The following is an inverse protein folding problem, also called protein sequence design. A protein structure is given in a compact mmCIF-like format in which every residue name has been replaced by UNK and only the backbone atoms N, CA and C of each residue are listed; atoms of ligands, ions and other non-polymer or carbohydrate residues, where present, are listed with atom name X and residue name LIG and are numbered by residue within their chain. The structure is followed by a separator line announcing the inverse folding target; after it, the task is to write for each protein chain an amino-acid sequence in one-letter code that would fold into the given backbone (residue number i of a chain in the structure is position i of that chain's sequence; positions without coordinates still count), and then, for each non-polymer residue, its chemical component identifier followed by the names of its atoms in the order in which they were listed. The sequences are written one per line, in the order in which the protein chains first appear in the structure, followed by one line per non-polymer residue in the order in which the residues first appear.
data_IF_286874782810
#
_entry.id   IF_286874782810
#
_cell.length_a   1.000
_cell.length_b   1.000
_cell.length_c   1.000
_cell.angle_alpha   90.00
_cell.angle_beta   90.00
_cell.angle_gamma   90.00
#
_symmetry.space_group_name_H-M   'P 1'
#
loop_
_entity.id
_entity.type
_entity.pdbx_description
1 polymer ?
#
# COMPACT_ATOMS: atom_id res chain seq x y z
N UNK A 1 10.51 -19.54 9.85
CA UNK A 1 9.44 -18.93 10.74
C UNK A 1 8.84 -17.43 10.86
N UNK A 2 7.79 -16.79 10.31
CA UNK A 2 7.13 -15.59 10.31
C UNK A 2 7.41 -14.85 11.55
N UNK A 3 7.66 -14.17 11.88
CA UNK A 3 7.09 -12.84 12.71
C UNK A 3 5.86 -12.23 12.58
N UNK A 4 4.69 -12.14 12.91
CA UNK A 4 3.80 -10.51 13.02
C UNK A 4 3.81 -9.53 14.03
N UNK A 5 4.17 -8.61 13.20
CA UNK A 5 4.43 -7.54 14.28
C UNK A 5 3.50 -6.68 15.46
N UNK A 6 3.42 -6.68 16.20
CA UNK A 6 2.34 -6.27 17.44
C UNK A 6 2.88 -5.04 17.80
N UNK A 7 2.01 -4.08 17.38
CA UNK A 7 1.88 -2.58 17.90
C UNK A 7 1.29 -1.86 18.88
N UNK A 8 1.49 -1.38 20.29
CA UNK A 8 0.97 -0.44 20.84
C UNK A 8 0.74 0.42 20.98
N UNK A 9 -0.48 1.47 20.91
CA UNK A 9 -0.75 2.65 20.44
C UNK A 9 -1.56 2.94 21.71
N UNK A 10 -1.62 4.08 21.72
CA UNK A 10 -2.29 5.08 22.84
C UNK A 10 -3.56 5.49 21.89
N UNK A 11 -4.92 5.76 22.19
CA UNK A 11 -6.05 6.60 21.48
C UNK A 11 -6.05 7.74 22.52
N UNK A 12 -6.65 8.75 21.92
CA UNK A 12 -6.73 10.31 21.67
C UNK A 12 -7.57 9.90 23.74
N UNK A 13 -8.19 9.54 23.65
CA UNK A 13 -9.42 8.82 24.84
C UNK A 13 -8.49 8.47 25.58
N UNK A 14 -7.31 8.08 25.50
CA UNK A 14 -6.15 7.86 26.70
C UNK A 14 -5.89 6.26 27.18
N UNK A 15 -6.84 5.83 26.39
CA UNK A 15 -6.81 3.99 26.36
C UNK A 15 -5.62 3.45 25.39
N UNK A 16 -5.09 2.06 25.94
CA UNK A 16 -4.23 1.87 24.89
C UNK A 16 -4.68 0.66 24.13
N UNK A 17 -4.70 0.51 23.24
CA UNK A 17 -4.86 -0.69 22.28
C UNK A 17 -3.88 -1.55 21.23
N UNK A 18 -3.83 -2.62 21.44
CA UNK A 18 -2.54 -3.24 21.08
C UNK A 18 -3.35 -3.98 19.91
N UNK A 19 -2.63 -3.85 18.64
CA UNK A 19 -3.39 -5.03 17.39
C UNK A 19 -1.73 -5.56 16.88
N UNK A 20 -2.21 -6.53 15.89
CA UNK A 20 -1.65 -7.31 15.35
C UNK A 20 -1.54 -6.68 13.89
N UNK A 21 -0.61 -6.69 13.12
CA UNK A 21 -0.56 -6.55 11.73
C UNK A 21 -0.93 -7.34 10.84
N UNK A 22 -1.66 -7.36 10.14
CA UNK A 22 -2.29 -8.48 9.32
C UNK A 22 -1.07 -8.33 7.66
N UNK A 23 0.26 -7.00 7.84
CA UNK A 23 0.87 -7.11 6.73
C UNK A 23 2.46 -6.94 7.57
N UNK A 24 2.93 -7.94 7.27
CA UNK A 24 4.36 -8.54 7.23
C UNK A 24 4.99 -9.06 6.43
N UNK A 25 6.31 -8.59 6.51
CA UNK A 25 7.52 -9.26 5.53
C UNK A 25 9.01 -9.48 6.12
N UNK A 26 9.78 -10.35 5.13
CA UNK A 26 11.26 -11.02 5.55
C UNK A 26 11.88 -10.67 4.37
N UNK A 27 12.93 -9.56 4.69
CA UNK A 27 12.95 -8.65 5.90
C UNK A 27 12.07 -7.74 6.77
N UNK A 28 11.89 -7.65 7.96
CA UNK A 28 11.02 -7.39 8.48
C UNK A 28 11.24 -5.66 8.13
N UNK A 29 10.04 -4.71 8.00
CA UNK A 29 9.95 -3.44 7.69
C UNK A 29 10.35 -2.31 8.53
N UNK A 30 9.90 -2.43 9.86
CA UNK A 30 10.42 -2.28 11.17
C UNK A 30 10.84 -2.93 12.36
N UNK A 31 11.50 -2.02 13.21
CA UNK A 31 12.41 -2.77 14.24
C UNK A 31 11.78 -2.40 15.55
N UNK A 32 11.75 -3.53 16.85
CA UNK A 32 11.19 -3.51 17.65
C UNK A 32 11.78 -2.44 18.47
N UNK A 33 10.73 -1.70 19.37
CA UNK A 33 10.96 -0.37 19.38
C UNK A 33 10.53 0.84 18.91
N UNK A 34 10.79 1.04 17.56
CA UNK A 34 10.55 1.57 16.32
C UNK A 34 9.33 2.43 16.57
N UNK A 35 8.94 3.76 16.51
CA UNK A 35 8.11 4.75 16.47
C UNK A 35 7.50 4.55 15.33
N UNK A 36 6.02 4.30 15.19
CA UNK A 36 5.03 4.55 13.87
C UNK A 36 4.61 5.43 14.37
N UNK A 37 3.63 5.66 13.26
CA UNK A 37 2.49 5.92 13.06
C UNK A 37 1.47 5.35 12.62
N UNK A 38 0.09 5.29 13.72
CA UNK A 38 -0.62 4.59 13.76
C UNK A 38 -1.66 5.04 13.15
N UNK A 39 -2.61 4.72 11.90
CA UNK A 39 -3.93 5.40 11.69
C UNK A 39 -5.33 4.03 12.20
N UNK A 40 -5.95 4.81 12.75
CA UNK A 40 -7.28 4.03 13.59
C UNK A 40 -8.77 4.83 13.34
N UNK A 41 -9.89 4.36 13.33
CA UNK A 41 -10.96 4.54 13.10
C UNK A 41 -11.05 5.36 14.71
N UNK A 42 -11.88 5.90 14.81
CA UNK A 42 -12.31 6.34 16.38
C UNK A 42 -13.25 5.22 16.96
N UNK A 43 -14.20 4.95 15.85
CA UNK A 43 -15.58 4.27 16.17
C UNK A 43 -14.78 2.50 16.47
N UNK A 44 -13.73 1.93 15.65
CA UNK A 44 -13.51 0.66 15.80
C UNK A 44 -11.58 0.56 15.53
N UNK A 45 -10.93 1.24 16.93
CA UNK A 45 -9.72 1.07 17.05
C UNK A 45 -8.77 -0.04 17.32
N UNK A 46 -9.62 -1.08 17.31
CA UNK A 46 -8.84 -2.69 16.54
C UNK A 46 -8.62 -2.20 15.05
N UNK A 47 -9.46 -1.66 14.94
CA UNK A 47 -9.25 -2.12 12.71
C UNK A 47 -7.99 -0.62 12.68
N UNK A 48 -6.76 -0.92 13.21
CA UNK A 48 -5.84 0.29 13.56
C UNK A 48 -4.85 -0.49 12.39
N UNK A 49 -3.87 0.47 11.72
CA UNK A 49 -3.19 -0.11 10.67
C UNK A 49 -1.98 1.29 10.58
N UNK A 50 -0.88 0.71 10.60
CA UNK A 50 0.54 1.92 10.52
C UNK A 50 0.52 2.49 9.29
N UNK A 51 0.69 3.48 9.10
CA UNK A 51 0.98 4.41 8.07
C UNK A 51 1.85 3.73 7.22
N UNK A 52 1.62 3.30 5.60
CA UNK A 52 2.46 2.87 4.84
C UNK A 52 2.68 1.84 4.82
N UNK A 53 2.05 0.87 5.44
CA UNK A 53 1.54 -0.21 5.27
C UNK A 53 1.28 -0.80 3.98
N UNK A 54 1.89 -1.84 2.91
CA UNK A 54 1.38 -2.08 1.73
C UNK A 54 1.51 -1.44 0.18
N UNK A 55 2.41 0.01 0.93
CA UNK A 55 2.52 0.64 -0.39
C UNK A 55 3.59 0.53 -1.46
N UNK A 56 4.50 -0.63 -0.91
CA UNK A 56 5.07 -0.98 -1.91
C UNK A 56 4.15 -1.70 -2.87
N UNK A 57 3.22 -2.54 -2.52
CA UNK A 57 2.59 -3.41 -3.42
C UNK A 57 1.92 -2.77 -4.65
N UNK A 58 1.06 -1.55 -3.51
CA UNK A 58 0.66 -0.57 -4.76
C UNK A 58 1.27 0.29 -5.72
N UNK A 59 2.81 0.17 -5.31
CA UNK A 59 3.41 1.63 -6.14
C UNK A 59 4.10 0.13 -7.06
N UNK A 60 4.03 -0.76 -7.38
CA UNK A 60 4.91 -1.79 -7.81
C UNK A 60 3.77 -2.53 -8.75
N UNK A 61 2.36 -2.75 -8.64
CA UNK A 61 1.10 -2.87 -9.51
C UNK A 61 0.71 -2.06 -10.54
N UNK A 62 1.44 -0.70 -9.96
CA UNK A 62 0.73 0.71 -10.44
C UNK A 62 1.56 1.05 -11.43
N UNK A 63 2.70 0.87 -11.14
CA UNK A 63 4.31 0.74 -12.35
C UNK A 63 4.06 0.25 -13.20
N UNK A 64 3.75 -1.29 -12.85
CA UNK A 64 3.77 -2.47 -13.91
C UNK A 64 2.03 -2.00 -14.79
N UNK A 65 1.07 -1.48 -14.01
CA UNK A 65 -0.10 -1.59 -14.99
C UNK A 65 0.32 0.22 -15.83
N UNK A 66 0.53 0.75 -15.31
CA UNK A 66 1.19 1.96 -16.04
C UNK A 66 2.02 1.91 -17.36
N UNK A 67 2.55 1.20 -17.30
CA UNK A 67 3.59 0.56 -18.30
C UNK A 67 2.60 0.15 -19.60
N UNK A 68 1.77 -0.74 -19.05
CA UNK A 68 0.58 -1.99 -20.07
C UNK A 68 -0.35 -0.72 -21.10
N UNK A 69 -0.36 0.23 -19.79
CA UNK A 69 -1.05 1.30 -20.60
C UNK A 69 -1.00 2.35 -21.64
N UNK A 70 0.45 2.50 -21.21
CA UNK A 70 0.89 3.34 -22.49
C UNK A 70 1.24 2.39 -23.46
N UNK A 71 1.83 1.37 -23.38
CA UNK A 71 1.93 0.51 -24.29
C UNK A 71 0.65 0.41 -25.32
N UNK A 72 -0.17 -0.19 -24.78
CA UNK A 72 -1.67 -0.23 -25.37
C UNK A 72 -2.05 1.37 -26.40
N UNK A 73 -1.98 2.37 -25.01
CA UNK A 73 -2.25 3.33 -25.76
C UNK A 73 -1.67 4.21 -27.22
N UNK A 74 -0.14 3.48 -27.37
CA UNK A 74 1.18 3.65 -28.01
C UNK A 74 0.40 3.02 -29.50
N UNK A 75 0.12 1.77 -29.09
CA UNK A 75 -0.39 0.94 -30.33
C UNK A 75 -1.36 1.42 -30.91
N UNK A 76 -2.65 1.60 -30.11
CA UNK A 76 -4.21 2.13 -30.30
C UNK A 76 -4.05 3.37 -31.07
N UNK A 77 -2.88 4.48 -30.56
CA UNK A 77 -2.87 5.89 -31.39
C UNK A 77 -2.02 5.78 -32.94
N UNK A 78 -1.33 4.83 -32.80
CA UNK A 78 -0.39 4.41 -34.41
C UNK A 78 -1.51 3.84 -35.07
N UNK A 79 -2.18 2.52 -34.16
CA UNK A 79 -3.16 2.46 -35.67
C UNK A 79 -4.66 3.10 -35.74
N UNK A 80 -4.51 3.87 -35.17
CA UNK A 80 -5.97 5.14 -34.87
C UNK A 80 -5.49 6.26 -35.85
N UNK A 81 -4.30 6.86 -35.82
CA UNK A 81 -3.52 7.57 -36.52
C UNK A 81 -3.50 7.09 -38.10
N UNK A 82 -3.63 5.53 -38.52
CA UNK A 82 -3.05 4.81 -40.02
C UNK A 82 -4.33 5.06 -40.31
N UNK A 83 -5.45 4.47 -39.65
CA UNK A 83 -7.07 5.26 -40.09
C UNK A 83 -7.38 6.69 -40.59
N UNK A 84 -6.90 7.56 -39.97
CA UNK A 84 -7.02 8.69 -39.86
C UNK A 84 -6.11 9.63 -41.54
N UNK A 85 -4.86 8.63 -41.83
CA UNK A 85 -3.93 9.47 -42.34
C UNK A 85 -3.20 9.08 -43.51
N UNK A 86 -3.63 7.38 -43.37
CA UNK A 86 -3.52 6.93 -44.77
C UNK A 86 -4.67 6.82 -45.72
N UNK A 87 -4.12 7.48 -46.60
CA UNK A 87 -3.66 6.76 -48.14
C UNK A 87 -4.74 5.52 -48.23
#
# INVERSE_FOLDING_TARGET
TTYAPIVRFRTQGGRSFEFQSNHYSYPPAYEIGQKVTVLYPPEQPSQAVVKGEGNLLIIVFGLVGMGELLIGAFIGLKNFSSRIYGE
#
